data_IF_140108854785
#
_entry.id   IF_140108854785
#
_cell.length_a   1.000
_cell.length_b   1.000
_cell.length_c   1.000
_cell.angle_alpha   90.00
_cell.angle_beta   90.00
_cell.angle_gamma   90.00
#
_symmetry.space_group_name_H-M   'P 1'
#
loop_
_entity.id
_entity.type
_entity.pdbx_description
1 polymer ?
#
# COMPACT_ATOMS: atom_id res chain seq x y z
N UNK A 1 -4.07 -21.59 -32.38
CA UNK A 1 -2.42 -21.95 -32.02
C UNK A 1 -1.84 -22.84 -30.87
N UNK A 2 -2.92 -23.00 -30.09
CA UNK A 2 -2.32 -24.25 -29.07
C UNK A 2 -2.10 -25.48 -29.51
N UNK A 3 -2.83 -25.98 -30.71
CA UNK A 3 -3.17 -26.84 -31.54
C UNK A 3 -1.65 -27.42 -32.04
N UNK A 4 -1.18 -26.27 -32.27
CA UNK A 4 0.59 -26.36 -33.20
C UNK A 4 1.73 -27.04 -31.99
N UNK A 5 1.64 -27.30 -30.75
CA UNK A 5 2.54 -27.32 -30.05
C UNK A 5 3.86 -26.99 -30.05
N UNK A 6 3.40 -25.53 -29.74
CA UNK A 6 4.72 -24.51 -30.19
C UNK A 6 5.60 -24.58 -28.52
N UNK A 7 6.89 -24.48 -28.87
CA UNK A 7 8.03 -24.80 -27.90
C UNK A 7 8.15 -22.88 -27.26
N UNK A 8 7.81 -22.03 -28.04
CA UNK A 8 7.75 -20.37 -27.38
C UNK A 8 6.08 -20.69 -27.90
N UNK A 9 5.11 -19.60 -27.01
CA UNK A 9 3.95 -18.91 -27.35
C UNK A 9 4.34 -17.59 -26.67
N UNK A 10 3.88 -16.56 -27.84
CA UNK A 10 4.06 -15.41 -27.80
C UNK A 10 2.36 -14.33 -27.61
N UNK A 11 1.99 -14.03 -27.00
CA UNK A 11 0.69 -13.07 -26.52
C UNK A 11 1.13 -11.46 -26.39
N UNK A 12 0.20 -10.85 -26.83
CA UNK A 12 -0.12 -9.39 -26.78
C UNK A 12 -1.06 -9.08 -26.13
N UNK A 13 -1.14 -8.57 -24.79
CA UNK A 13 -1.87 -8.09 -23.84
C UNK A 13 -3.47 -9.34 -23.82
N UNK A 14 -2.55 -10.32 -23.31
CA UNK A 14 -3.94 -11.14 -23.10
C UNK A 14 -5.22 -11.27 -22.65
N UNK A 15 -4.63 -10.70 -21.89
CA UNK A 15 -5.91 -10.17 -20.61
C UNK A 15 -6.53 -8.79 -20.40
N UNK A 16 -6.53 -8.06 -22.02
CA UNK A 16 -7.09 -6.83 -22.30
C UNK A 16 -8.32 -7.21 -22.68
N UNK A 17 -9.38 -6.67 -22.15
CA UNK A 17 -10.85 -6.51 -22.36
C UNK A 17 -11.56 -7.79 -21.58
N UNK A 18 -10.79 -9.20 -20.54
CA UNK A 18 -11.12 -9.99 -19.97
C UNK A 18 -11.85 -9.03 -18.45
N UNK A 19 -13.12 -9.66 -17.74
CA UNK A 19 -12.91 -9.61 -16.91
C UNK A 19 -12.36 -10.21 -15.55
N UNK A 20 -12.26 -9.78 -14.26
CA UNK A 20 -11.35 -10.61 -13.45
C UNK A 20 -11.27 -12.34 -13.60
N UNK A 21 -12.61 -12.72 -13.36
CA UNK A 21 -12.00 -14.36 -13.54
C UNK A 21 -11.62 -15.02 -14.81
N UNK A 22 -12.06 -14.25 -15.97
CA UNK A 22 -11.29 -14.98 -17.03
C UNK A 22 -10.30 -14.56 -17.20
N UNK A 23 -9.43 -13.43 -16.50
CA UNK A 23 -8.00 -12.72 -16.96
C UNK A 23 -7.49 -14.37 -15.64
N UNK A 24 -7.85 -14.87 -14.38
CA UNK A 24 -7.44 -15.33 -13.73
C UNK A 24 -7.21 -16.60 -14.41
N UNK A 25 -8.51 -16.93 -14.74
CA UNK A 25 -8.39 -18.47 -15.25
C UNK A 25 -7.42 -18.49 -16.49
N UNK A 26 -7.20 -17.60 -17.46
CA UNK A 26 -6.47 -17.79 -18.87
C UNK A 26 -5.02 -17.69 -17.72
N UNK A 27 -4.45 -17.16 -17.24
CA UNK A 27 -3.23 -16.80 -16.71
C UNK A 27 -2.99 -18.18 -15.81
N UNK A 28 -4.09 -19.07 -15.27
CA UNK A 28 -3.64 -20.08 -14.93
C UNK A 28 -3.14 -21.05 -15.80
N UNK A 29 -4.25 -21.21 -17.05
CA UNK A 29 -4.02 -22.21 -18.09
C UNK A 29 -2.43 -22.37 -18.28
N UNK A 30 -2.17 -20.43 -18.39
CA UNK A 30 -1.16 -20.25 -19.29
C UNK A 30 0.49 -21.04 -18.25
N UNK A 31 0.04 -20.41 -17.11
CA UNK A 31 1.06 -21.01 -16.32
C UNK A 31 1.37 -22.54 -16.06
N UNK A 32 0.01 -23.48 -16.15
CA UNK A 32 -0.05 -25.06 -16.50
C UNK A 32 0.48 -25.11 -17.31
N UNK A 33 0.54 -24.20 -18.81
CA UNK A 33 1.20 -24.90 -20.06
C UNK A 33 2.29 -24.81 -19.79
N UNK A 34 2.97 -23.94 -19.91
CA UNK A 34 4.17 -23.57 -18.81
C UNK A 34 5.32 -24.32 -18.54
N UNK A 35 4.67 -24.98 -17.41
CA UNK A 35 5.36 -26.50 -16.61
C UNK A 35 4.86 -27.68 -16.75
N UNK A 36 3.75 -28.06 -17.24
CA UNK A 36 3.62 -29.64 -17.94
C UNK A 36 3.93 -29.25 -19.10
N UNK A 37 4.55 -28.96 -19.70
CA UNK A 37 4.46 -29.14 -21.49
C UNK A 37 6.35 -28.34 -21.60
N UNK A 38 6.56 -27.87 -20.82
CA UNK A 38 7.63 -27.35 -21.14
C UNK A 38 8.03 -25.95 -21.55
N UNK A 39 7.57 -25.11 -21.71
CA UNK A 39 6.98 -24.21 -23.19
C UNK A 39 7.34 -22.84 -22.42
N UNK A 40 8.02 -22.11 -23.52
CA UNK A 40 8.61 -20.68 -22.84
C UNK A 40 7.07 -19.41 -23.28
N UNK A 41 6.36 -18.90 -22.24
CA UNK A 41 5.31 -18.19 -22.42
C UNK A 41 5.80 -16.84 -22.33
N UNK A 42 5.71 -15.82 -23.33
CA UNK A 42 5.86 -14.55 -23.34
C UNK A 42 4.39 -13.87 -23.89
N UNK A 43 4.39 -12.95 -22.71
CA UNK A 43 3.20 -11.99 -22.92
C UNK A 43 3.46 -10.91 -21.83
N UNK A 44 3.16 -9.54 -23.00
CA UNK A 44 2.98 -8.12 -22.41
C UNK A 44 1.36 -7.97 -21.76
N UNK A 45 1.66 -7.41 -20.42
CA UNK A 45 1.04 -6.75 -19.24
C UNK A 45 0.74 -5.61 -18.70
N UNK A 46 -0.55 -5.03 -18.91
CA UNK A 46 -0.18 -3.43 -17.84
C UNK A 46 -0.35 -3.79 -16.45
N UNK A 47 -1.33 -4.85 -16.21
CA UNK A 47 -1.39 -5.23 -14.78
C UNK A 47 -0.09 -5.54 -14.21
N UNK A 48 -0.27 -4.53 -13.38
CA UNK A 48 1.85 -4.90 -12.69
C UNK A 48 1.57 -6.13 -11.12
N UNK A 49 0.56 -5.79 -10.60
CA UNK A 49 0.21 -6.78 -9.70
C UNK A 49 -0.36 -8.39 -10.21
N UNK A 50 -0.60 -8.68 -11.10
CA UNK A 50 -0.66 -9.94 -12.44
C UNK A 50 0.30 -9.90 -12.53
N UNK A 51 1.32 -9.18 -12.96
CA UNK A 51 2.53 -9.73 -13.75
C UNK A 51 3.71 -9.99 -12.13
N UNK A 52 3.65 -9.35 -11.69
CA UNK A 52 4.19 -9.54 -10.32
C UNK A 52 4.27 -11.34 -9.79
N UNK A 53 2.85 -11.56 -9.38
CA UNK A 53 1.81 -12.76 -9.21
C UNK A 53 2.58 -14.20 -9.81
N UNK A 54 2.33 -13.84 -11.88
CA UNK A 54 2.26 -14.88 -12.10
C UNK A 54 3.71 -15.31 -13.11
N UNK A 55 4.66 -14.65 -12.76
CA UNK A 55 5.74 -14.22 -13.96
C UNK A 55 7.01 -14.71 -13.14
N UNK A 56 7.59 -15.64 -14.14
CA UNK A 56 8.72 -16.38 -13.30
C UNK A 56 9.78 -15.28 -13.83
N UNK A 57 10.36 -14.27 -14.70
CA UNK A 57 10.81 -13.13 -14.94
C UNK A 57 10.32 -11.92 -15.31
N UNK A 58 10.56 -10.80 -15.19
CA UNK A 58 10.04 -9.94 -15.86
C UNK A 58 11.01 -9.05 -16.87
N UNK A 59 10.58 -8.76 -17.95
CA UNK A 59 11.56 -7.62 -18.70
C UNK A 59 10.26 -6.16 -18.81
N UNK A 60 11.24 -4.83 -18.48
CA UNK A 60 10.45 -4.06 -18.49
C UNK A 60 11.11 -2.70 -19.43
N UNK A 61 10.08 -2.86 -20.66
CA UNK A 61 10.17 -1.65 -21.72
C UNK A 61 9.85 -0.40 -21.57
N UNK A 62 10.62 0.35 -21.63
CA UNK A 62 9.92 1.82 -21.88
C UNK A 62 10.65 2.86 -23.02
N UNK A 63 9.73 3.09 -23.35
CA UNK A 63 9.98 3.41 -25.05
C UNK A 63 10.34 2.27 -25.46
N UNK A 64 11.83 2.73 -26.55
CA UNK A 64 12.22 1.68 -27.28
C UNK A 64 13.43 1.02 -27.00
N UNK A 65 13.35 0.67 -24.95
CA UNK A 65 14.75 0.41 -24.52
C UNK A 65 14.16 -0.25 -23.52
N UNK A 66 14.95 -1.66 -23.27
CA UNK A 66 15.14 -2.29 -22.23
C UNK A 66 15.15 -1.60 -20.92
N UNK A 67 14.62 -1.04 -20.25
CA UNK A 67 14.66 -0.43 -18.76
C UNK A 67 15.21 -1.59 -17.79
N UNK A 68 14.66 -2.62 -17.56
CA UNK A 68 15.13 -3.94 -16.61
C UNK A 68 14.47 -5.24 -17.05
N UNK A 69 15.33 -5.90 -16.37
CA UNK A 69 15.01 -7.24 -16.20
C UNK A 69 15.38 -7.85 -15.17
N UNK A 70 14.45 -8.99 -14.72
CA UNK A 70 14.68 -9.74 -13.52
C UNK A 70 13.57 -10.52 -13.17
N UNK A 71 13.55 -11.46 -11.95
CA UNK A 71 12.88 -11.70 -11.06
C UNK A 71 11.88 -10.67 -10.50
N UNK A 72 10.56 -10.75 -10.85
CA UNK A 72 9.70 -9.87 -9.94
C UNK A 72 9.99 -9.63 -8.61
N UNK A 73 10.22 -10.04 -7.41
CA UNK A 73 10.93 -9.01 -6.35
C UNK A 73 12.54 -8.19 -6.48
N UNK A 74 13.18 -8.29 -7.71
CA UNK A 74 14.19 -7.20 -8.42
C UNK A 74 13.18 -6.22 -8.72
N UNK A 75 12.51 -6.97 -9.30
CA UNK A 75 11.64 -5.77 -10.56
C UNK A 75 10.45 -4.69 -9.41
N UNK A 76 9.90 -5.21 -8.82
CA UNK A 76 8.58 -4.56 -7.97
C UNK A 76 8.93 -3.64 -6.70
N UNK A 77 10.22 -3.03 -6.81
CA UNK A 77 10.88 -2.21 -5.66
C UNK A 77 9.85 -0.83 -5.85
N UNK A 78 9.68 -0.23 -4.73
CA UNK A 78 9.39 1.03 -5.04
C UNK A 78 9.41 1.90 -5.96
N UNK A 79 11.21 2.17 -6.24
CA UNK A 79 11.89 3.31 -6.32
C UNK A 79 11.77 2.78 -8.21
N UNK A 80 11.68 1.41 -8.25
CA UNK A 80 11.59 0.91 -9.56
C UNK A 80 10.58 1.04 -10.36
N UNK A 81 9.44 0.80 -9.97
CA UNK A 81 8.08 1.21 -10.87
C UNK A 81 8.02 2.70 -10.48
N UNK A 82 8.56 3.54 -9.69
CA UNK A 82 8.09 4.74 -9.89
C UNK A 82 8.82 5.53 -10.86
N UNK A 83 10.66 5.32 -11.04
CA UNK A 83 10.92 5.74 -12.37
C UNK A 83 10.39 4.91 -13.44
N UNK A 84 9.96 3.84 -13.63
CA UNK A 84 9.64 3.23 -14.96
C UNK A 84 8.66 3.62 -15.36
N UNK A 85 7.19 4.36 -14.39
CA UNK A 85 6.04 5.17 -15.08
C UNK A 85 6.19 6.42 -14.44
N UNK A 86 7.08 6.70 -14.34
CA UNK A 86 7.18 8.24 -14.35
C UNK A 86 6.01 8.68 -13.36
N UNK A 87 6.45 8.47 -11.98
CA UNK A 87 5.09 8.53 -11.25
C UNK A 87 5.09 9.88 -10.41
N UNK A 88 4.64 11.02 -10.96
CA UNK A 88 4.91 12.08 -10.22
C UNK A 88 4.16 12.30 -9.18
N UNK A 89 2.55 12.31 -9.42
CA UNK A 89 1.43 12.58 -8.56
C UNK A 89 0.90 11.18 -7.95
N UNK A 90 1.70 10.30 -7.36
CA UNK A 90 1.56 9.34 -6.23
C UNK A 90 2.81 8.69 -6.26
N UNK A 91 2.85 7.54 -5.54
CA UNK A 91 3.59 6.43 -5.51
C UNK A 91 3.08 4.95 -5.49
N UNK A 92 3.62 3.76 -5.97
CA UNK A 92 3.80 2.80 -6.05
C UNK A 92 4.57 1.66 -4.85
N UNK A 93 3.48 1.08 -3.89
CA UNK A 93 2.97 1.00 -2.78
C UNK A 93 3.40 -0.90 -3.14
N UNK A 94 4.33 -1.44 -3.16
CA UNK A 94 4.74 -3.03 -3.38
C UNK A 94 4.11 -3.45 -2.42
N UNK A 95 3.85 -3.37 -1.36
CA UNK A 95 2.97 -4.10 -0.06
C UNK A 95 1.79 -4.70 -0.65
N UNK A 96 1.34 -3.67 -0.84
CA UNK A 96 -0.04 -3.47 -1.49
C UNK A 96 -0.09 -4.07 -3.21
N UNK A 97 0.99 -3.48 -3.61
CA UNK A 97 0.94 -3.89 -5.36
C UNK A 97 -0.14 -2.67 -6.00
N UNK A 98 0.12 -1.67 -5.56
CA UNK A 98 -0.85 -0.72 -6.13
C UNK A 98 -0.39 0.57 -6.17
N UNK A 99 -0.95 1.56 -7.09
CA UNK A 99 -0.59 3.15 -6.72
C UNK A 99 -1.30 3.64 -5.91
N UNK A 100 -0.58 4.56 -5.09
CA UNK A 100 -1.73 5.31 -3.71
C UNK A 100 -1.38 7.05 -4.38
N UNK A 101 -2.27 7.31 -4.53
CA UNK A 101 -2.60 8.82 -5.17
C UNK A 101 -1.58 9.74 -3.98
N UNK A 102 -0.79 11.07 -3.69
CA UNK A 102 -0.57 11.86 -3.50
C UNK A 102 -1.39 12.27 -2.11
N UNK A 103 -0.74 12.57 -1.01
CA UNK A 103 -0.99 12.95 0.26
C UNK A 103 -1.32 14.70 -0.16
N UNK A 104 -2.80 14.68 0.97
CA UNK A 104 -3.05 16.36 0.80
C UNK A 104 -1.99 17.15 1.65
N UNK A 105 -1.90 18.25 1.12
CA UNK A 105 -0.85 19.16 1.16
C UNK A 105 -1.64 20.27 2.29
N UNK A 106 -0.66 20.92 3.56
CA UNK A 106 -0.94 21.45 4.42
C UNK A 106 -0.87 20.87 5.73
N UNK A 107 -1.22 21.77 6.92
CA UNK A 107 -0.85 21.47 8.17
C UNK A 107 -2.16 20.28 8.40
N UNK A 108 -1.64 19.25 9.60
CA UNK A 108 -2.26 18.42 9.64
C UNK A 108 -3.44 18.79 10.46
N UNK A 109 -4.71 18.49 9.95
CA UNK A 109 -5.76 19.12 10.41
C UNK A 109 -7.06 18.09 11.31
N UNK A 110 -6.31 16.78 10.97
CA UNK A 110 -7.02 14.85 11.72
C UNK A 110 -5.77 14.61 12.25
N UNK A 111 -5.78 14.06 13.16
CA UNK A 111 -5.15 13.04 13.93
C UNK A 111 -5.63 11.62 14.14
N UNK A 112 -5.16 10.83 13.21
CA UNK A 112 -5.83 9.26 13.34
C UNK A 112 -5.05 8.13 14.20
N UNK A 113 -6.18 7.69 14.74
CA UNK A 113 -5.21 6.50 15.97
C UNK A 113 -6.01 5.30 15.09
N UNK A 114 -4.78 4.87 15.02
CA UNK A 114 -5.38 3.49 14.20
C UNK A 114 -4.00 2.36 14.60
N UNK A 115 -4.84 0.97 14.46
CA UNK A 115 -3.34 -0.05 14.40
C UNK A 115 -4.23 -1.26 13.31
N UNK A 116 -3.43 -2.27 12.78
CA UNK A 116 -3.86 -3.76 12.75
C UNK A 116 -4.63 -3.57 11.16
N UNK A 117 -4.54 -2.23 10.17
CA UNK A 117 -5.73 -2.48 8.60
C UNK A 117 -6.33 -1.22 9.29
N UNK A 118 -6.81 -0.66 10.44
CA UNK A 118 -7.69 -0.30 10.71
C UNK A 118 -7.58 1.03 10.52
N UNK A 119 -6.76 1.69 10.15
CA UNK A 119 -6.66 3.29 9.52
C UNK A 119 -6.60 3.22 8.07
N UNK A 120 -6.39 2.14 7.39
CA UNK A 120 -6.41 2.68 5.84
C UNK A 120 -7.60 3.14 5.25
N UNK A 121 -9.03 2.14 5.60
CA UNK A 121 -10.44 3.10 5.16
C UNK A 121 -9.70 4.75 5.39
N UNK A 122 -9.92 5.09 6.70
CA UNK A 122 -9.82 6.56 7.33
C UNK A 122 -8.88 7.36 6.48
N UNK A 123 -7.54 6.63 6.18
CA UNK A 123 -6.45 6.92 5.29
C UNK A 123 -6.80 7.91 3.51
N UNK A 124 -7.25 6.73 3.47
CA UNK A 124 -7.93 7.10 1.67
C UNK A 124 -9.16 7.82 1.83
N UNK A 125 -10.11 7.79 2.87
CA UNK A 125 -10.87 8.63 2.67
C UNK A 125 -10.77 10.49 3.08
N UNK A 126 -9.35 10.61 4.18
CA UNK A 126 -9.37 11.70 4.72
C UNK A 126 -8.29 12.55 2.63
N UNK A 127 -7.33 11.25 2.25
CA UNK A 127 -6.88 11.61 1.16
C UNK A 127 -7.88 12.26 -0.34
N UNK A 128 -9.22 11.26 -0.46
CA UNK A 128 -9.98 11.26 -1.00
C UNK A 128 -10.52 12.98 -1.08
N UNK A 129 -10.85 13.27 0.15
CA UNK A 129 -11.35 14.21 0.48
C UNK A 129 -10.28 15.52 0.37
N UNK A 130 -9.07 15.40 0.41
CA UNK A 130 -8.07 16.43 0.55
C UNK A 130 -7.89 16.73 1.96
N UNK A 131 -8.23 16.23 2.85
CA UNK A 131 -7.67 16.43 3.99
C UNK A 131 -6.41 16.42 4.84
N UNK A 132 -5.58 16.88 5.01
CA UNK A 132 -4.43 16.77 5.36
C UNK A 132 -4.02 16.11 7.24
N UNK A 133 -3.99 14.92 7.19
CA UNK A 133 -3.70 14.60 8.78
C UNK A 133 -2.12 13.65 9.13
N UNK A 134 -2.66 13.73 10.49
CA UNK A 134 -1.19 12.67 10.62
C UNK A 134 -1.74 11.25 11.65
N UNK A 135 -1.13 10.78 11.76
CA UNK A 135 -1.22 9.54 12.17
C UNK A 135 -0.35 8.95 13.37
N UNK A 136 -0.71 8.10 14.06
CA UNK A 136 0.30 7.95 15.24
C UNK A 136 -0.62 7.46 16.55
N UNK A 137 0.01 6.88 17.76
CA UNK A 137 1.43 6.29 17.36
C UNK A 137 1.31 4.59 16.35
N UNK A 138 2.15 4.26 15.73
CA UNK A 138 1.92 3.66 15.02
C UNK A 138 3.52 2.58 15.29
N UNK A 139 3.76 1.30 15.13
CA UNK A 139 4.85 0.69 14.96
C UNK A 139 5.22 0.19 13.67
N UNK A 140 6.48 0.48 13.11
CA UNK A 140 6.78 0.30 12.02
C UNK A 140 6.65 -1.36 11.45
N UNK A 141 6.43 -1.82 11.79
CA UNK A 141 6.08 -3.08 11.19
C UNK A 141 4.13 -3.12 11.23
N UNK A 142 3.68 -2.37 11.66
CA UNK A 142 2.04 -2.09 11.22
C UNK A 142 1.83 -1.93 10.07
N UNK A 143 0.93 -2.49 9.11
CA UNK A 143 0.02 -2.27 7.87
C UNK A 143 -0.16 -0.77 7.74
N UNK A 144 -0.79 0.04 9.14
CA UNK A 144 -1.16 1.56 8.86
C UNK A 144 -0.17 1.96 8.39
N UNK A 145 1.29 1.58 9.56
CA UNK A 145 2.14 2.62 9.31
C UNK A 145 3.21 2.86 7.85
N UNK A 146 2.80 1.25 7.02
CA UNK A 146 3.16 1.45 5.84
C UNK A 146 2.52 2.39 4.78
N UNK A 147 1.32 2.51 5.30
CA UNK A 147 0.14 3.47 4.42
C UNK A 147 0.44 4.79 5.21
N UNK A 148 0.31 5.11 5.89
CA UNK A 148 0.49 6.36 6.70
C UNK A 148 1.56 7.27 6.03
N UNK A 149 2.70 6.01 5.91
CA UNK A 149 3.86 6.44 6.00
C UNK A 149 3.59 7.92 4.49
N UNK A 150 2.84 7.40 3.18
CA UNK A 150 3.21 7.86 2.23
C UNK A 150 1.54 8.86 2.23
N UNK A 151 0.45 8.64 3.09
CA UNK A 151 -0.70 9.44 2.93
C UNK A 151 -0.57 10.44 3.88
N UNK A 152 0.10 10.54 5.04
CA UNK A 152 0.00 11.33 6.08
C UNK A 152 0.94 12.61 5.90
N UNK A 153 0.33 13.69 6.37
CA UNK A 153 1.76 14.80 6.61
C UNK A 153 2.66 14.18 7.34
N UNK A 154 2.17 13.76 8.88
CA UNK A 154 3.30 13.24 9.81
C UNK A 154 2.60 12.61 10.30
N UNK A 155 3.75 11.25 10.36
CA UNK A 155 3.55 9.91 11.02
C UNK A 155 4.19 9.69 12.51
N UNK A 156 3.53 9.51 13.56
CA UNK A 156 4.68 9.20 15.17
C UNK A 156 4.57 7.89 14.74
N UNK A 157 5.85 7.29 14.57
CA UNK A 157 6.57 5.72 14.79
C UNK A 157 7.04 5.32 16.31
N UNK A 158 6.79 3.97 16.61
CA UNK A 158 7.58 3.42 17.19
C UNK A 158 7.94 2.01 16.89
N UNK A 159 8.81 1.64 17.80
CA UNK A 159 10.06 0.16 17.39
C UNK A 159 8.86 -0.73 17.67
N UNK A 160 8.70 -1.84 16.60
CA UNK A 160 8.37 -2.95 16.77
C UNK A 160 8.33 -3.57 18.85
N UNK A 161 7.16 -3.66 19.23
CA UNK A 161 7.09 -4.93 20.02
C UNK A 161 7.44 -4.02 21.50
N UNK A 162 8.17 -2.79 21.23
CA UNK A 162 8.34 -2.36 22.30
C UNK A 162 6.92 -1.23 22.74
N UNK A 163 7.19 -1.23 24.33
CA UNK A 163 6.35 -0.20 25.00
C UNK A 163 6.29 1.48 24.13
N UNK A 164 5.08 1.66 24.18
CA UNK A 164 4.73 3.15 23.84
C UNK A 164 5.76 3.81 24.80
N UNK A 165 7.00 4.78 23.80
CA UNK A 165 7.39 5.80 24.95
C UNK A 165 6.92 7.01 24.64
N UNK A 166 7.77 7.44 25.95
CA UNK A 166 7.43 8.62 26.64
C UNK A 166 7.05 9.99 25.20
N UNK A 167 8.27 9.97 25.02
CA UNK A 167 8.76 10.98 23.90
C UNK A 167 7.33 10.56 22.78
N UNK A 168 7.28 9.44 22.67
CA UNK A 168 6.11 9.23 20.79
C UNK A 168 4.85 9.99 21.58
N UNK A 169 4.39 9.48 22.92
CA UNK A 169 3.40 9.54 23.54
C UNK A 169 3.35 11.64 23.82
N UNK A 170 4.53 12.19 24.44
CA UNK A 170 3.82 13.53 24.20
C UNK A 170 4.39 14.44 23.37
N UNK A 171 4.75 13.73 21.64
CA UNK A 171 4.90 14.29 20.88
C UNK A 171 3.53 14.31 19.82
N UNK A 172 2.64 13.05 20.50
CA UNK A 172 1.10 12.78 19.70
C UNK A 172 0.26 13.78 20.31
N UNK A 173 0.02 14.16 21.93
CA UNK A 173 -0.38 15.12 22.50
C UNK A 173 -0.16 16.07 21.52
N UNK A 174 1.10 16.66 21.83
CA UNK A 174 1.48 17.91 20.93
C UNK A 174 0.86 18.33 19.79
N UNK A 175 0.59 16.70 19.15
CA UNK A 175 -0.42 17.18 17.71
C UNK A 175 -1.68 16.77 17.59
N UNK A 176 -2.38 16.45 18.36
CA UNK A 176 -3.79 16.42 18.91
C UNK A 176 -4.15 17.76 19.21
N UNK A 177 -3.53 18.64 20.11
CA UNK A 177 -3.21 20.11 20.36
C UNK A 177 -3.52 20.78 19.54
N UNK A 178 -3.04 20.11 18.32
CA UNK A 178 -2.88 21.35 17.27
C UNK A 178 -3.73 21.02 15.88
N UNK A 179 -4.14 19.70 15.85
CA UNK A 179 -5.16 19.14 15.05
C UNK A 179 -6.70 20.02 15.24
N UNK A 180 -7.70 19.86 13.97
CA UNK A 180 -9.09 20.07 14.81
C UNK A 180 -10.26 18.87 15.65
N UNK A 181 -9.90 17.44 14.69
CA UNK A 181 -10.23 16.70 15.23
C UNK A 181 -9.58 15.12 15.32
N UNK A 182 -9.59 14.50 16.17
CA UNK A 182 -8.92 13.12 16.55
C UNK A 182 -10.05 12.27 15.89
N UNK A 183 -9.34 11.03 15.28
CA UNK A 183 -10.56 10.27 14.91
C UNK A 183 -9.72 8.91 15.24
N UNK A 184 -10.43 8.17 15.85
CA UNK A 184 -10.06 6.28 16.55
C UNK A 184 -10.51 6.00 15.57
N UNK A 185 -10.03 4.99 14.65
CA UNK A 185 -10.05 4.12 13.71
C UNK A 185 -10.39 2.66 13.91
N UNK A 186 -10.62 2.54 15.52
CA UNK A 186 -11.36 1.22 16.19
C UNK A 186 -9.12 0.52 16.35
N UNK A 187 -8.72 1.39 17.55
CA UNK A 187 -7.55 0.78 17.78
C UNK A 187 -7.80 -0.78 18.43
N UNK A 188 -7.29 -1.17 18.32
CA UNK A 188 -6.76 -2.48 19.83
C UNK A 188 -5.75 -2.41 20.53
N UNK A 189 -6.16 -2.36 22.27
CA UNK A 189 -5.30 -1.95 23.12
C UNK A 189 -4.76 -3.29 23.99
N UNK A 190 -3.09 -3.35 23.87
CA UNK A 190 -2.69 -5.03 24.07
C UNK A 190 -1.67 -4.21 25.15
N UNK A 191 -0.51 -4.66 25.86
CA UNK A 191 0.43 -4.47 26.65
C UNK A 191 1.39 -3.48 26.34
N UNK A 192 1.76 -3.21 24.93
CA UNK A 192 2.68 -2.97 24.72
C UNK A 192 2.25 -1.25 24.63
N UNK A 193 0.84 -0.98 24.04
CA UNK A 193 0.86 -0.23 23.12
C UNK A 193 -0.38 0.21 24.48
N UNK A 194 -0.45 0.26 25.77
CA UNK A 194 -1.54 0.71 26.91
C UNK A 194 -1.66 1.90 27.25
N UNK A 195 -0.09 2.85 26.57
CA UNK A 195 -0.59 4.64 26.06
C UNK A 195 -1.65 5.12 25.92
N UNK A 196 -2.24 4.28 24.23
CA UNK A 196 -2.55 4.82 23.91
C UNK A 196 -4.00 4.82 24.56
N UNK A 197 -4.79 4.13 25.54
CA UNK A 197 -5.85 4.41 26.16
C UNK A 197 -5.76 5.91 26.75
N UNK A 198 -4.65 5.68 27.11
CA UNK A 198 -4.93 7.59 27.80
C UNK A 198 -4.49 8.46 26.38
N UNK A 199 -4.18 8.23 25.59
CA UNK A 199 -3.97 9.29 24.47
C UNK A 199 -5.41 9.35 23.87
N UNK A 200 -6.21 8.41 24.19
CA UNK A 200 -7.80 8.28 23.51
C UNK A 200 -8.72 9.49 24.41
N UNK A 201 -8.19 8.98 26.27
CA UNK A 201 -9.20 9.70 26.60
C UNK A 201 -8.42 11.26 26.79
N UNK A 202 -7.44 11.67 26.84
CA UNK A 202 -6.65 12.90 26.15
C UNK A 202 -7.53 13.70 25.15
N UNK A 203 -7.89 13.02 24.38
CA UNK A 203 -8.49 13.77 22.66
C UNK A 203 -9.84 13.82 23.27
N UNK A 204 -10.73 12.98 24.13
CA UNK A 204 -11.99 13.19 24.63
C UNK A 204 -11.76 13.76 25.62
N UNK A 205 -11.13 14.57 26.53
CA UNK A 205 -11.05 15.60 27.18
C UNK A 205 -10.87 16.98 26.74
N UNK A 206 -10.09 16.47 25.56
CA UNK A 206 -9.96 17.87 24.58
C UNK A 206 -11.34 18.17 23.64
N UNK A 207 -12.29 16.92 23.68
CA UNK A 207 -13.57 17.46 23.09
C UNK A 207 -13.77 17.22 21.36
N UNK A 208 -12.15 17.04 21.09
CA UNK A 208 -11.60 16.46 19.81
C UNK A 208 -12.03 14.93 19.14
N UNK A 209 -12.51 13.88 20.49
CA UNK A 209 -12.06 12.28 19.75
C UNK A 209 -13.65 12.31 18.84
N UNK A 210 -13.33 11.60 17.73
CA UNK A 210 -14.35 11.23 16.63
C UNK A 210 -14.12 9.64 16.63
N UNK A 211 -15.52 8.69 16.79
CA UNK A 211 -15.11 7.16 16.15
C UNK A 211 -15.21 7.13 14.80
N UNK A 212 -14.26 6.45 14.14
CA UNK A 212 -15.05 6.03 12.70
C UNK A 212 -16.07 4.89 12.78
N UNK A 213 -17.59 5.35 12.63
CA UNK A 213 -18.10 4.10 11.74
C UNK A 213 -17.92 3.25 10.17
N UNK A 214 -18.11 2.16 10.48
CA UNK A 214 -17.77 1.79 9.06
C UNK A 214 -18.95 1.55 8.36
#
# INVERSE_FOLDING_TARGET
>A
RLCQEPEVLILDEPTSFLDIRYKLELLTILKNMAKEKQITVIMSLHEIDLAQKISDKILCVKGDTIFGYGEPEAIFKEDFIQKLYEIDNGHFDPLFGSVELAKAEGEAEVFVISSGGSGIPVYRNLQKAKIPFSAGILYTNDIDYHLAKHLAVNVIEEEPFEPVSDRAFERAKQMIRQCKKVINAGIVIGTTNRKMKELLVFAEEMGKLESYEK
#
